data_IF_343312227310
#
_entry.id   IF_343312227310
#
_cell.length_a   1.000
_cell.length_b   1.000
_cell.length_c   1.000
_cell.angle_alpha   90.00
_cell.angle_beta   90.00
_cell.angle_gamma   90.00
#
_symmetry.space_group_name_H-M   'P 1'
#
loop_
_entity.id
_entity.type
_entity.pdbx_description
1 polymer ?
#
# COMPACT_ATOMS: atom_id res chain seq x y z
N UNK A 1 -1.69 9.40 -24.76
CA UNK A 1 -3.16 9.13 -24.18
C UNK A 1 -4.00 9.98 -23.44
N UNK A 2 -5.56 9.37 -23.65
CA UNK A 2 -6.20 10.58 -22.40
C UNK A 2 -6.37 9.31 -20.98
N UNK A 3 -6.86 10.13 -19.92
CA UNK A 3 -6.91 8.92 -18.94
C UNK A 3 -8.28 8.89 -19.07
N UNK A 4 -9.30 9.33 -19.78
CA UNK A 4 -10.82 8.77 -20.16
C UNK A 4 -10.76 7.32 -21.14
N UNK A 5 -9.93 7.43 -22.03
CA UNK A 5 -9.44 6.15 -23.02
C UNK A 5 -8.82 5.23 -22.73
N UNK A 6 -8.32 4.90 -21.81
CA UNK A 6 -7.21 3.65 -21.05
C UNK A 6 -7.62 2.42 -21.22
N UNK A 7 -8.71 2.14 -21.00
CA UNK A 7 -9.76 1.28 -21.42
C UNK A 7 -10.06 0.46 -22.92
N UNK A 8 -10.06 1.23 -23.70
CA UNK A 8 -10.04 1.56 -25.27
C UNK A 8 -8.51 1.61 -25.70
N UNK A 9 -7.67 1.91 -24.60
CA UNK A 9 -5.93 1.54 -25.40
C UNK A 9 -6.05 0.42 -25.19
N UNK A 10 -6.39 -0.67 -24.00
CA UNK A 10 -6.02 -1.45 -23.45
C UNK A 10 -6.55 -2.58 -24.05
N UNK A 11 -7.78 -2.40 -24.20
CA UNK A 11 -8.40 -3.32 -25.46
C UNK A 11 -7.87 -3.67 -27.05
N UNK A 12 -7.96 -2.31 -27.81
CA UNK A 12 -7.15 -2.51 -28.76
C UNK A 12 -5.46 -2.77 -28.78
N UNK A 13 -4.88 -3.18 -27.26
CA UNK A 13 -3.41 -3.48 -27.86
C UNK A 13 -3.82 -5.05 -27.27
N UNK A 14 -4.59 -5.40 -26.47
CA UNK A 14 -5.17 -7.02 -26.20
C UNK A 14 -5.12 -7.54 -27.06
N UNK A 15 -6.24 -7.00 -28.53
CA UNK A 15 -7.03 -7.32 -29.80
C UNK A 15 -5.44 -8.05 -30.72
N UNK A 16 -4.57 -6.84 -30.90
CA UNK A 16 -3.70 -7.03 -31.81
C UNK A 16 -2.27 -8.01 -30.92
N UNK A 17 -2.40 -8.45 -29.56
CA UNK A 17 -1.73 -9.39 -29.37
C UNK A 17 -2.42 -10.57 -29.56
N UNK A 18 -3.59 -11.13 -29.37
CA UNK A 18 -4.40 -12.18 -29.72
C UNK A 18 -4.31 -12.20 -31.07
N UNK A 19 -4.73 -10.94 -32.22
CA UNK A 19 -4.50 -11.91 -33.06
C UNK A 19 -3.25 -12.41 -33.43
N UNK A 20 -2.01 -11.88 -33.09
CA UNK A 20 -0.72 -12.21 -33.22
C UNK A 20 -0.60 -13.60 -32.67
N UNK A 21 -0.75 -13.97 -31.96
CA UNK A 21 -0.80 -15.53 -31.13
C UNK A 21 -2.04 -16.07 -31.60
N UNK A 22 -2.68 -15.57 -32.86
CA UNK A 22 -3.99 -16.51 -33.16
C UNK A 22 -5.07 -17.15 -32.14
N UNK A 23 -5.18 -16.19 -31.20
CA UNK A 23 -6.15 -16.37 -30.56
C UNK A 23 -7.56 -15.33 -30.43
N UNK A 24 -8.61 -16.28 -30.71
CA UNK A 24 -9.61 -15.67 -31.24
C UNK A 24 -11.05 -15.30 -29.74
N UNK A 25 -10.23 -13.91 -28.79
CA UNK A 25 -10.92 -13.76 -28.22
C UNK A 25 -11.58 -12.61 -28.00
N UNK A 26 -13.01 -12.11 -27.60
CA UNK A 26 -13.29 -11.08 -27.76
C UNK A 26 -13.22 -10.16 -26.38
N UNK A 27 -12.69 -8.88 -26.29
CA UNK A 27 -12.56 -8.21 -24.70
C UNK A 27 -14.54 -8.12 -24.02
N UNK A 28 -13.96 -8.70 -22.91
CA UNK A 28 -15.76 -8.26 -22.24
C UNK A 28 -15.35 -7.07 -20.97
N UNK A 29 -14.26 -6.47 -20.79
CA UNK A 29 -13.99 -5.28 -19.85
C UNK A 29 -14.61 -3.76 -20.20
N UNK A 30 -16.06 -3.97 -20.70
CA UNK A 30 -17.14 -3.20 -21.27
C UNK A 30 -18.23 -3.24 -20.69
N UNK A 31 -18.36 -4.71 -20.01
CA UNK A 31 -20.02 -4.96 -19.52
C UNK A 31 -19.27 -6.49 -18.39
N UNK A 32 -18.21 -6.06 -18.10
CA UNK A 32 -17.48 -7.00 -16.83
C UNK A 32 -17.27 -6.52 -15.78
N UNK A 33 -17.60 -6.24 -14.73
CA UNK A 33 -16.83 -5.90 -13.75
C UNK A 33 -15.53 -6.43 -13.01
N UNK A 34 -15.07 -5.48 -12.84
CA UNK A 34 -13.44 -5.91 -12.01
C UNK A 34 -13.51 -6.72 -10.29
N UNK A 35 -14.87 -5.96 -9.70
CA UNK A 35 -15.02 -6.66 -8.60
C UNK A 35 -16.68 -6.64 -8.51
N UNK A 36 -17.20 -7.80 -8.35
CA UNK A 36 -18.18 -8.05 -7.79
C UNK A 36 -19.26 -6.73 -6.48
N UNK A 37 -20.19 -6.39 -6.84
CA UNK A 37 -20.77 -5.57 -5.58
C UNK A 37 -20.56 -6.57 -4.29
N UNK A 38 -20.63 -5.69 -3.26
CA UNK A 38 -20.46 -6.36 -1.84
C UNK A 38 -21.82 -6.48 -1.71
N UNK A 39 -21.38 -8.04 -0.92
CA UNK A 39 -23.12 -8.88 -0.27
C UNK A 39 -23.57 -7.57 0.72
N UNK A 40 -24.97 -7.54 1.13
CA UNK A 40 -25.63 -6.99 1.95
C UNK A 40 -24.92 -7.28 3.50
N UNK A 41 -25.36 -8.46 3.26
CA UNK A 41 -25.10 -9.27 4.78
C UNK A 41 -23.44 -9.52 4.77
N UNK A 42 -22.96 -8.81 3.94
CA UNK A 42 -21.16 -8.55 4.74
C UNK A 42 -21.39 -7.02 4.98
N UNK A 43 -21.43 -5.86 4.23
CA UNK A 43 -21.53 -4.70 4.85
C UNK A 43 -21.75 -4.26 6.18
N UNK A 44 -23.13 -4.98 6.56
CA UNK A 44 -23.74 -4.93 7.78
C UNK A 44 -22.97 -5.67 8.96
N UNK A 45 -22.00 -6.50 8.77
CA UNK A 45 -20.91 -7.01 9.41
C UNK A 45 -20.14 -5.88 9.77
N UNK A 46 -19.22 -5.69 8.53
CA UNK A 46 -18.55 -4.71 8.14
C UNK A 46 -18.89 -3.25 9.19
N UNK A 47 -20.41 -2.73 8.77
CA UNK A 47 -20.62 -1.76 9.83
C UNK A 47 -20.29 -1.91 11.03
N UNK A 48 -20.56 -2.99 12.08
CA UNK A 48 -20.23 -3.27 13.39
C UNK A 48 -18.55 -3.33 13.73
N UNK A 49 -17.91 -3.27 12.82
CA UNK A 49 -16.43 -3.25 13.08
C UNK A 49 -15.67 -2.13 12.94
N UNK A 50 -16.21 -1.76 11.67
CA UNK A 50 -15.07 -0.57 10.64
C UNK A 50 -15.20 0.52 11.74
N UNK A 51 -14.75 1.30 11.59
CA UNK A 51 -14.97 3.10 11.80
C UNK A 51 -15.53 3.53 10.53
N UNK A 52 -16.59 4.12 11.34
CA UNK A 52 -17.63 4.51 10.59
C UNK A 52 -17.29 5.76 9.01
N UNK A 53 -16.33 6.50 9.28
CA UNK A 53 -15.41 7.45 8.07
C UNK A 53 -14.88 6.35 7.54
N UNK A 54 -14.63 5.46 7.67
CA UNK A 54 -13.39 4.86 6.68
C UNK A 54 -14.16 3.52 5.79
N UNK A 55 -15.22 3.23 6.40
CA UNK A 55 -15.60 1.85 5.46
C UNK A 55 -15.79 1.67 4.11
N UNK A 56 -16.49 3.14 3.62
CA UNK A 56 -17.02 3.10 2.10
C UNK A 56 -15.30 2.93 1.20
N UNK A 57 -14.59 3.63 1.80
CA UNK A 57 -13.21 4.02 1.23
C UNK A 57 -12.27 2.32 1.35
N UNK A 58 -12.46 1.37 2.12
CA UNK A 58 -11.69 0.33 2.58
C UNK A 58 -12.69 -0.55 1.85
N UNK A 59 -13.70 -0.29 1.42
CA UNK A 59 -14.74 -1.46 0.58
C UNK A 59 -14.24 -1.32 -0.72
N UNK A 60 -14.23 0.08 -1.44
CA UNK A 60 -13.86 0.42 -2.64
C UNK A 60 -12.45 -0.01 -3.02
N UNK A 61 -11.14 0.43 -1.97
CA UNK A 61 -10.00 -0.05 -2.58
C UNK A 61 -10.10 -1.35 -2.07
N UNK A 62 -9.96 -2.15 -1.52
CA UNK A 62 -9.96 -3.53 -1.01
C UNK A 62 -10.14 -4.67 -1.87
N UNK A 63 -11.68 -4.68 -2.70
CA UNK A 63 -12.04 -5.42 -3.73
C UNK A 63 -12.36 -6.60 -2.83
N UNK A 64 -11.82 -7.54 -3.44
CA UNK A 64 -12.15 -9.03 -3.16
C UNK A 64 -11.30 -9.61 -1.34
N UNK A 65 -10.36 -9.02 -1.52
CA UNK A 65 -9.67 -8.73 -0.15
C UNK A 65 -11.06 -7.92 1.26
N UNK A 66 -11.83 -7.50 0.99
CA UNK A 66 -12.65 -6.71 1.86
C UNK A 66 -13.16 -8.19 2.64
N UNK A 67 -13.60 -9.17 2.34
CA UNK A 67 -14.56 -9.79 3.38
C UNK A 67 -13.36 -10.13 4.39
N UNK A 68 -12.22 -10.51 4.12
CA UNK A 68 -11.20 -10.82 4.56
C UNK A 68 -10.47 -10.07 5.99
N UNK A 69 -10.82 -8.80 5.59
CA UNK A 69 -10.40 -7.65 6.32
C UNK A 69 -11.35 -7.54 7.81
N UNK A 70 -12.38 -7.68 6.68
CA UNK A 70 -13.94 -7.82 7.92
C UNK A 70 -13.75 -9.01 9.02
N UNK A 71 -13.61 -10.22 8.74
CA UNK A 71 -12.77 -11.17 9.41
C UNK A 71 -11.54 -10.89 10.45
N UNK A 72 -10.45 -10.34 9.90
CA UNK A 72 -9.83 -10.02 11.18
C UNK A 72 -9.69 -8.78 12.10
N UNK A 73 -11.26 -7.81 11.59
CA UNK A 73 -11.94 -7.30 12.79
C UNK A 73 -12.85 -7.79 13.31
N UNK A 74 -13.36 -8.74 13.33
CA UNK A 74 -13.97 -9.83 13.88
C UNK A 74 -13.34 -10.10 14.65
N UNK A 75 -12.35 -11.05 14.33
CA UNK A 75 -11.46 -11.97 15.33
C UNK A 75 -10.60 -10.85 16.26
N UNK A 76 -10.25 -9.52 16.06
CA UNK A 76 -9.16 -8.70 16.36
C UNK A 76 -9.84 -7.32 16.73
N UNK A 77 -10.58 -7.05 17.15
CA UNK A 77 -11.14 -5.91 17.38
C UNK A 77 -10.12 -4.46 17.29
N UNK A 78 -9.25 -4.13 17.77
CA UNK A 78 -8.24 -3.33 18.58
C UNK A 78 -7.81 -3.05 17.08
N UNK A 79 -7.89 -3.61 16.35
CA UNK A 79 -6.78 -3.23 14.53
C UNK A 79 -7.87 -2.74 13.66
N UNK A 80 -8.86 -2.29 14.02
CA UNK A 80 -9.74 -0.76 13.58
C UNK A 80 -8.93 0.88 13.78
N UNK A 81 -8.06 0.33 14.74
CA UNK A 81 -6.74 1.69 15.01
C UNK A 81 -6.34 2.03 13.61
N UNK A 82 -6.33 3.24 13.71
CA UNK A 82 -5.80 3.95 12.09
C UNK A 82 -4.46 3.91 12.47
N UNK A 83 -3.56 3.20 11.36
CA UNK A 83 -2.19 3.23 10.35
C UNK A 83 -2.24 4.68 9.86
N UNK A 84 -2.77 4.92 9.16
CA UNK A 84 -2.65 5.89 8.17
C UNK A 84 -4.10 7.16 8.72
N UNK A 85 -3.85 8.28 9.11
CA UNK A 85 -5.18 9.07 9.78
C UNK A 85 -5.42 9.71 7.76
N UNK A 86 -4.82 9.93 7.60
CA UNK A 86 -4.72 10.82 6.42
C UNK A 86 -5.99 10.18 5.32
N UNK A 87 -5.77 9.00 4.98
CA UNK A 87 -6.26 8.21 3.84
C UNK A 87 -7.29 7.09 5.22
N UNK A 88 -7.12 7.24 6.30
CA UNK A 88 -8.20 6.48 6.71
C UNK A 88 -8.13 4.84 6.59
N UNK A 89 -6.74 4.52 6.64
CA UNK A 89 -6.34 2.89 6.81
C UNK A 89 -6.16 2.50 8.16
N UNK A 90 -7.07 1.43 8.60
CA UNK A 90 -6.47 0.64 9.46
C UNK A 90 -5.70 -0.58 9.22
N UNK A 91 -4.95 -0.88 10.55
CA UNK A 91 -4.27 -1.89 10.71
C UNK A 91 -4.76 -3.52 10.03
N UNK A 92 -5.98 -3.40 10.10
CA UNK A 92 -6.56 -4.90 9.59
C UNK A 92 -6.25 -4.69 7.86
N UNK A 93 -6.47 -3.37 7.69
CA UNK A 93 -6.46 -3.47 5.85
C UNK A 93 -4.98 -3.38 5.76
N UNK A 94 -4.02 -2.93 6.73
CA UNK A 94 -2.44 -2.74 6.28
C UNK A 94 -2.17 -4.06 6.31
N UNK A 95 -2.84 -5.49 7.37
CA UNK A 95 -2.17 -6.25 7.79
C UNK A 95 -2.39 -7.43 6.38
N UNK A 96 -4.02 -6.93 5.97
CA UNK A 96 -4.64 -7.74 4.70
C UNK A 96 -3.73 -7.95 3.72
N UNK A 97 -3.16 -6.83 3.07
CA UNK A 97 -2.98 -6.02 2.10
C UNK A 97 -1.20 -6.92 1.75
N UNK A 98 -0.65 -6.38 3.45
CA UNK A 98 0.69 -7.23 3.74
C UNK A 98 1.34 -8.37 3.59
N UNK A 99 -0.30 -9.13 3.72
CA UNK A 99 -0.29 -10.65 3.58
C UNK A 99 -0.36 -11.35 2.48
N UNK A 100 -0.55 -10.44 1.32
CA UNK A 100 -0.80 -11.02 0.46
C UNK A 100 0.49 -11.83 -0.84
N UNK A 101 0.65 -12.74 -1.77
CA UNK A 101 2.05 -12.62 -2.39
C UNK A 101 2.87 -11.64 -2.72
N UNK A 102 1.88 -10.82 -3.56
CA UNK A 102 2.14 -9.88 -4.34
C UNK A 102 2.44 -8.53 -3.77
N UNK A 103 2.77 -8.82 -2.49
CA UNK A 103 3.29 -7.69 -1.56
C UNK A 103 4.53 -7.98 -0.71
N UNK A 104 5.62 -6.90 -1.82
CA UNK A 104 6.58 -7.36 -1.19
C UNK A 104 7.70 -6.29 -0.30
N UNK A 105 7.00 -5.14 -0.60
CA UNK A 105 7.30 -3.38 0.01
C UNK A 105 6.26 -2.80 0.49
N UNK A 106 6.80 -1.56 1.50
CA UNK A 106 5.84 -0.52 2.02
C UNK A 106 5.38 0.05 0.34
N UNK A 107 5.39 -0.02 -0.24
CA UNK A 107 5.22 0.91 -1.83
C UNK A 107 4.27 -0.28 -2.34
N UNK A 108 4.00 -1.14 -2.29
CA UNK A 108 3.67 -2.22 -2.28
C UNK A 108 1.89 -1.93 -1.62
N UNK A 109 1.92 -2.13 -0.61
CA UNK A 109 0.47 -1.09 -0.02
C UNK A 109 0.40 -0.22 0.61
N UNK A 110 1.04 0.33 0.12
CA UNK A 110 0.87 2.16 -0.56
C UNK A 110 -0.07 1.93 -1.86
N UNK A 111 0.00 1.29 -2.71
CA UNK A 111 -0.49 1.27 -3.78
C UNK A 111 -1.86 0.60 -3.72
N UNK A 112 -2.03 0.27 -3.30
CA UNK A 112 -3.38 -0.95 -2.69
C UNK A 112 -4.28 -0.24 -1.47
N UNK A 113 -3.85 0.23 -0.58
CA UNK A 113 -4.14 0.77 0.82
C UNK A 113 -4.50 2.51 0.27
N UNK A 114 -4.14 3.12 -0.41
CA UNK A 114 -3.42 4.42 -0.47
C UNK A 114 -2.59 5.10 0.71
N UNK A 115 -1.85 3.84 1.46
CA UNK A 115 -1.43 4.55 2.45
C UNK A 115 0.14 5.54 2.56
N UNK A 116 -0.02 6.46 2.98
CA UNK A 116 1.35 7.62 2.62
C UNK A 116 0.43 8.95 1.25
N UNK A 117 -0.42 8.66 0.90
CA UNK A 117 -0.88 9.48 -0.45
C UNK A 117 -1.05 10.57 0.28
N UNK A 118 -2.10 10.62 1.74
CA UNK A 118 -2.58 12.02 1.81
C UNK A 118 -1.54 13.15 2.44
N UNK A 119 -1.73 14.55 3.10
CA UNK A 119 -1.27 15.80 3.36
C UNK A 119 0.37 15.30 3.79
N UNK A 120 0.60 14.20 4.96
CA UNK A 120 1.83 14.10 5.61
C UNK A 120 2.70 12.97 4.48
N UNK A 121 2.22 12.65 3.64
CA UNK A 121 3.30 11.93 2.50
C UNK A 121 3.78 10.58 3.46
N UNK A 122 3.12 10.21 3.86
CA UNK A 122 3.98 9.10 4.95
C UNK A 122 4.57 9.21 5.98
N UNK A 123 5.35 10.10 6.47
CA UNK A 123 5.94 10.73 7.73
C UNK A 123 5.52 10.10 8.73
N UNK A 124 4.62 9.85 9.03
CA UNK A 124 3.93 8.98 10.23
C UNK A 124 3.59 7.41 9.84
N UNK A 125 3.18 7.41 8.84
CA UNK A 125 2.19 6.11 8.80
C UNK A 125 3.55 4.77 8.04
N UNK A 126 4.87 5.83 7.55
CA UNK A 126 5.60 4.95 7.37
C UNK A 126 5.81 3.93 8.56
N UNK A 127 7.11 4.74 9.32
CA UNK A 127 7.37 3.81 10.58
C UNK A 127 6.20 3.30 10.84
N UNK A 128 5.09 3.46 11.22
CA UNK A 128 4.02 2.83 11.81
C UNK A 128 3.82 1.15 10.96
N UNK A 129 3.63 1.45 9.41
CA UNK A 129 4.20 0.83 8.56
C UNK A 129 4.89 -0.59 8.74
N UNK A 130 6.57 -0.13 9.16
CA UNK A 130 7.47 -0.94 9.49
C UNK A 130 7.17 -1.95 10.76
N UNK A 131 7.05 -0.96 11.94
CA UNK A 131 6.03 -1.39 13.05
C UNK A 131 5.37 -2.83 13.29
N UNK A 132 4.24 -2.27 12.09
CA UNK A 132 2.98 -3.21 11.86
C UNK A 132 3.38 -4.43 11.25
N UNK A 133 4.48 -4.62 10.17
CA UNK A 133 4.97 -5.27 9.34
C UNK A 133 5.79 -6.41 10.43
N UNK A 134 6.47 -5.79 11.17
CA UNK A 134 7.43 -6.87 12.45
C UNK A 134 6.48 -7.15 13.21
N UNK A 135 5.61 -7.04 14.03
CA UNK A 135 4.68 -7.22 14.76
C UNK A 135 3.72 -8.19 14.33
N UNK A 136 3.45 -8.48 13.38
CA UNK A 136 2.84 -9.51 12.51
C UNK A 136 3.13 -10.52 11.87
N UNK A 137 4.70 -10.36 12.01
CA UNK A 137 5.70 -11.32 11.31
C UNK A 137 5.55 -11.54 9.66
N UNK A 138 5.37 -10.13 9.07
CA UNK A 138 4.77 -10.25 7.51
C UNK A 138 5.78 -9.96 6.63
N UNK A 139 6.85 -9.76 6.80
CA UNK A 139 8.09 -9.55 6.33
C UNK A 139 8.60 -10.22 5.17
N UNK A 140 8.34 -8.94 3.85
CA UNK A 140 8.13 -10.33 2.35
C UNK A 140 9.57 -11.12 2.20
N UNK A 141 9.33 -11.77 1.48
CA UNK A 141 10.18 -13.26 1.22
C UNK A 141 11.29 -12.41 0.88
N UNK A 142 12.39 -13.35 1.18
CA UNK A 142 14.14 -12.24 0.89
C UNK A 142 14.08 -11.29 1.70
N UNK A 143 13.53 -10.87 2.61
CA UNK A 143 14.01 -9.85 3.63
C UNK A 143 14.10 -10.66 4.82
N UNK A 144 13.67 -12.14 4.81
CA UNK A 144 14.07 -12.65 6.25
C UNK A 144 15.60 -13.44 6.94
N UNK A 145 16.02 -13.06 5.83
CA UNK A 145 17.50 -14.03 6.10
C UNK A 145 18.87 -12.95 6.40
N UNK A 146 19.05 -12.45 8.00
CA UNK A 146 20.39 -12.04 8.30
C UNK A 146 20.92 -13.22 8.27
N UNK A 147 21.53 -14.07 7.59
CA UNK A 147 22.01 -15.14 7.95
C UNK A 147 23.09 -14.08 8.47
N UNK A 148 23.65 -15.38 9.60
CA UNK A 148 24.50 -15.15 10.41
C UNK A 148 24.73 -14.26 11.75
N UNK A 149 24.17 -14.29 12.69
CA UNK A 149 24.92 -13.58 13.84
C UNK A 149 23.97 -12.62 14.42
N UNK A 150 23.83 -13.16 15.95
CA UNK A 150 22.92 -12.08 16.72
C UNK A 150 22.40 -10.77 16.41
N UNK A 151 21.72 -10.54 15.76
CA UNK A 151 20.73 -10.02 16.27
C UNK A 151 19.91 -9.42 16.66
N UNK A 152 20.14 -8.91 18.30
CA UNK A 152 19.23 -8.61 18.92
C UNK A 152 17.73 -7.58 18.88
N UNK A 153 18.04 -6.76 18.30
CA UNK A 153 17.67 -5.60 18.01
C UNK A 153 16.42 -5.50 16.83
N UNK A 154 16.54 -5.97 15.49
CA UNK A 154 15.64 -5.67 14.49
C UNK A 154 15.92 -6.72 13.18
N UNK A 155 14.85 -7.53 12.85
CA UNK A 155 14.87 -8.05 11.53
C UNK A 155 15.40 -7.27 10.90
N UNK A 156 16.55 -8.09 10.13
CA UNK A 156 16.91 -7.34 8.70
C UNK A 156 16.21 -7.36 8.13
N UNK A 157 15.82 -5.60 7.43
CA UNK A 157 15.30 -5.78 6.13
C UNK A 157 14.34 -4.42 6.70
N UNK A 158 14.13 -4.14 7.99
CA UNK A 158 13.39 -3.29 8.42
C UNK A 158 13.56 -2.07 8.20
N UNK A 159 14.93 -1.72 8.40
CA UNK A 159 15.50 -0.12 8.36
C UNK A 159 15.47 -0.37 6.07
N UNK A 160 15.41 -1.42 5.59
CA UNK A 160 15.24 -1.10 4.62
C UNK A 160 13.80 -0.73 3.61
N UNK A 161 13.17 -1.29 4.03
CA UNK A 161 11.64 -1.25 4.25
C UNK A 161 11.55 0.25 3.91
N UNK A 162 11.72 1.29 5.74
CA UNK A 162 11.27 2.62 5.67
C UNK A 162 12.09 3.22 4.66
N UNK A 163 13.37 3.01 4.26
CA UNK A 163 14.41 3.05 3.47
C UNK A 163 13.63 3.86 2.09
N UNK A 164 13.35 2.60 1.46
CA UNK A 164 13.08 2.21 0.33
C UNK A 164 11.32 2.82 0.34
N UNK A 165 10.76 3.29 1.01
CA UNK A 165 9.56 3.71 1.05
C UNK A 165 9.82 5.53 1.18
N UNK A 166 10.77 6.05 1.78
CA UNK A 166 10.79 7.00 2.03
C UNK A 166 11.60 7.65 0.86
N UNK A 167 12.56 7.11 0.50
CA UNK A 167 13.03 7.38 -0.94
C UNK A 167 12.17 7.43 -1.87
N UNK A 168 11.05 6.68 -2.33
CA UNK A 168 10.51 6.79 -3.40
C UNK A 168 9.27 7.50 -3.42
N UNK A 169 8.87 7.97 -1.70
CA UNK A 169 8.04 9.36 -1.85
C UNK A 169 9.07 11.14 -1.99
N UNK A 170 9.96 10.74 -1.84
CA UNK A 170 10.85 11.91 -1.84
C UNK A 170 11.27 12.00 -3.51
N UNK A 171 11.60 11.54 -3.89
CA UNK A 171 11.43 11.51 -5.59
C UNK A 171 10.20 12.05 -5.87
N UNK A 172 9.08 11.37 -5.69
CA UNK A 172 7.72 11.60 -6.32
C UNK A 172 7.15 13.26 -5.87
N UNK A 173 7.90 13.98 -4.85
CA UNK A 173 7.95 14.99 -3.74
C UNK A 173 8.65 15.94 -4.65
N UNK A 174 10.29 16.20 -4.79
CA UNK A 174 10.90 17.15 -5.43
C UNK A 174 10.67 17.80 -6.51
N UNK A 175 10.18 16.72 -7.64
CA UNK A 175 10.45 17.69 -8.79
C UNK A 175 9.59 18.98 -8.64
N UNK A 176 8.19 18.43 -7.71
CA UNK A 176 6.83 19.57 -8.05
C UNK A 176 6.86 20.41 -6.82
N UNK A 177 7.63 20.30 -6.05
CA UNK A 177 8.44 21.47 -5.11
C UNK A 177 9.64 22.44 -5.61
N UNK A 178 8.78 24.06 -4.92
CA UNK A 178 10.11 24.73 -4.92
C UNK A 178 10.02 26.00 -4.04
N UNK A 179 11.08 26.63 -3.90
CA UNK A 179 11.04 27.77 -2.86
C UNK A 179 11.32 27.16 -1.30
N UNK A 180 10.39 27.80 -0.61
CA UNK A 180 10.28 27.38 0.90
C UNK A 180 10.27 26.22 1.47
N UNK A 181 8.98 25.29 0.38
CA UNK A 181 8.26 24.48 0.52
C UNK A 181 9.14 23.12 0.22
N UNK A 182 10.42 23.08 -0.60
CA UNK A 182 11.57 22.44 -0.68
C UNK A 182 12.56 22.21 -0.38
N UNK A 183 12.70 23.47 0.40
CA UNK A 183 13.63 23.43 1.41
C UNK A 183 13.07 22.62 2.72
N UNK A 184 11.89 23.11 3.29
CA UNK A 184 11.29 22.31 4.01
C UNK A 184 11.74 21.02 4.12
N UNK A 185 10.83 20.61 2.98
CA UNK A 185 11.06 19.18 2.54
C UNK A 185 12.83 18.53 2.80
N UNK A 186 13.71 19.06 1.94
CA UNK A 186 14.89 18.61 1.82
C UNK A 186 15.72 18.81 3.47
N UNK A 187 15.32 19.21 4.50
CA UNK A 187 15.34 19.30 5.70
C UNK A 187 14.73 18.29 6.47
N UNK A 188 13.42 17.92 6.52
CA UNK A 188 12.90 16.92 6.93
C UNK A 188 13.40 15.62 6.56
N UNK A 189 14.15 15.43 5.03
CA UNK A 189 14.86 14.45 4.64
C UNK A 189 15.85 14.13 5.15
N UNK A 190 16.87 15.46 5.36
CA UNK A 190 18.25 15.12 6.40
C UNK A 190 18.01 14.77 7.55
N UNK A 191 16.88 15.32 8.59
CA UNK A 191 16.71 15.00 9.67
C UNK A 191 15.90 13.18 9.83
N UNK A 192 15.67 13.00 8.95
CA UNK A 192 14.85 11.35 8.65
C UNK A 192 16.45 10.53 8.66
N UNK A 193 17.15 11.35 7.52
CA UNK A 193 18.33 10.19 7.31
C UNK A 193 18.96 10.43 8.51
N UNK A 194 19.76 11.21 9.20
CA UNK A 194 20.48 11.15 9.84
C UNK A 194 20.00 10.67 11.34
N UNK A 195 18.35 10.68 11.88
CA UNK A 195 18.21 10.07 12.68
C UNK A 195 17.67 8.74 12.94
N UNK A 196 17.39 7.93 11.36
CA UNK A 196 16.64 7.37 11.35
C UNK A 196 17.73 6.04 10.12
N UNK A 197 18.92 6.83 9.92
CA UNK A 197 19.83 6.32 9.15
C UNK A 197 19.62 5.57 7.69
N UNK A 198 18.47 6.08 6.77
CA UNK A 198 17.53 5.80 5.69
C UNK A 198 18.25 6.52 4.94
N UNK A 199 19.47 7.46 4.69
CA UNK A 199 19.96 8.18 3.57
C UNK A 199 21.24 7.22 3.25
N UNK A 200 21.15 5.57 3.35
CA UNK A 200 21.98 4.94 2.95
C UNK A 200 22.11 4.89 1.55
N UNK A 201 23.18 5.71 1.19
CA UNK A 201 24.20 6.18 0.20
C UNK A 201 23.50 5.94 -1.27
N UNK A 202 23.19 7.67 -1.59
CA UNK A 202 23.22 8.20 -3.12
C UNK A 202 24.56 7.77 -3.37
N UNK A 203 25.53 6.72 -3.46
CA UNK A 203 26.75 6.59 -4.21
C UNK A 203 26.68 5.36 -5.28
#
# INVERSE_FOLDING_TARGET
GKLTTYRLMGERMADLVCAKLGVAAQCRTAVEPLVEDTPPALLERARKVFPAQGLEQAESRLGDSFAATVERLEAAPWKKALLCECERVTIAEFEQVASEPTSHSLNDIRRRTRMGMGTCQGSFCGLRGVGAVLEAKLLPAGMQACGTGECDALPCGAPDLLQSFQQERWYGIRPVLWGSELRETELARGMYGATLNVDGADE
#
